data_IF_805630902306
#
_entry.id   IF_805630902306
#
_cell.length_a   1.000
_cell.length_b   1.000
_cell.length_c   1.000
_cell.angle_alpha   90.00
_cell.angle_beta   90.00
_cell.angle_gamma   90.00
#
_symmetry.space_group_name_H-M   'P 1'
#
loop_
_entity.id
_entity.type
_entity.pdbx_description
1 polymer ?
#
# COMPACT_ATOMS: atom_id res chain seq x y z
N UNK A 1 23.49 9.29 -10.40
CA UNK A 1 22.65 10.29 -8.84
C UNK A 1 24.00 9.71 -8.11
N UNK A 2 23.81 10.92 -7.22
CA UNK A 2 24.70 10.70 -6.00
C UNK A 2 23.67 10.93 -4.65
N UNK A 3 23.92 10.75 -3.37
CA UNK A 3 23.30 10.23 -2.66
C UNK A 3 22.19 11.63 -1.83
N UNK A 4 23.01 12.66 -2.50
CA UNK A 4 21.69 13.63 -2.23
C UNK A 4 20.68 13.83 -2.51
N UNK A 5 20.91 13.61 -4.13
CA UNK A 5 20.32 13.95 -5.06
C UNK A 5 18.86 12.36 -5.30
N UNK A 6 19.42 11.69 -4.86
CA UNK A 6 18.79 10.31 -4.34
C UNK A 6 17.61 10.48 -3.35
N UNK A 7 18.36 11.03 -2.19
CA UNK A 7 17.29 11.86 -0.98
C UNK A 7 16.10 12.50 -1.22
N UNK A 8 16.54 13.35 -2.14
CA UNK A 8 15.82 14.42 -2.04
C UNK A 8 14.30 13.87 -3.02
N UNK A 9 14.77 13.15 -4.52
CA UNK A 9 13.91 12.74 -4.91
C UNK A 9 12.62 11.62 -4.10
N UNK A 10 13.54 10.57 -3.08
CA UNK A 10 12.62 10.31 -2.41
C UNK A 10 11.88 10.96 -1.53
N UNK A 11 12.00 12.07 -1.25
CA UNK A 11 11.53 12.86 -0.17
C UNK A 11 9.86 13.40 -1.04
N UNK A 12 10.39 14.21 -2.29
CA UNK A 12 9.87 14.59 -3.02
C UNK A 12 8.74 13.67 -3.63
N UNK A 13 8.93 12.46 -3.58
CA UNK A 13 7.73 11.66 -4.00
C UNK A 13 7.05 11.10 -2.78
N UNK A 14 7.75 10.83 -1.59
CA UNK A 14 6.60 10.75 -0.58
C UNK A 14 6.07 12.52 -0.35
N UNK A 15 6.51 13.47 -0.15
CA UNK A 15 5.41 14.42 -0.45
C UNK A 15 4.42 14.26 -1.24
N UNK A 16 4.86 13.92 -2.33
CA UNK A 16 3.80 13.71 -3.95
C UNK A 16 2.63 13.01 -3.04
N UNK A 17 2.58 11.79 -2.38
CA UNK A 17 1.92 10.62 -2.44
C UNK A 17 1.48 11.11 -0.36
N UNK A 18 1.45 11.89 -0.11
CA UNK A 18 1.64 11.68 1.37
C UNK A 18 0.22 12.21 1.49
N UNK A 19 -1.01 12.90 0.48
CA UNK A 19 -2.50 12.96 0.71
C UNK A 19 -3.22 11.65 0.83
N UNK A 20 -2.71 10.58 -0.07
CA UNK A 20 -3.12 9.54 -0.75
C UNK A 20 -3.20 8.36 0.58
N UNK A 21 -1.68 8.92 0.93
CA UNK A 21 -1.13 7.60 2.14
C UNK A 21 -1.71 7.98 3.49
N UNK A 22 -2.17 9.29 3.62
CA UNK A 22 -3.02 9.56 4.89
C UNK A 22 -4.49 9.11 4.94
N UNK A 23 -5.04 9.24 3.56
CA UNK A 23 -6.54 8.68 3.27
C UNK A 23 -6.34 7.83 3.55
N UNK A 24 -5.88 6.40 3.03
CA UNK A 24 -5.78 5.53 3.46
C UNK A 24 -5.67 4.55 4.64
N UNK A 25 -4.26 5.68 5.42
CA UNK A 25 -3.82 5.22 6.92
C UNK A 25 -5.48 5.53 7.70
N UNK A 26 -6.24 6.89 7.82
CA UNK A 26 -7.57 7.15 7.77
C UNK A 26 -8.22 6.24 7.79
N UNK A 27 -8.69 5.93 6.62
CA UNK A 27 -9.93 4.63 5.83
C UNK A 27 -9.58 3.85 6.85
N UNK A 28 -8.33 2.75 7.01
CA UNK A 28 -7.89 1.77 7.36
C UNK A 28 -8.30 1.64 8.81
N UNK A 29 -8.58 3.21 9.93
CA UNK A 29 -8.23 3.46 11.01
C UNK A 29 -10.23 3.21 11.80
N UNK A 30 -10.74 3.93 10.17
CA UNK A 30 -12.47 3.97 10.70
C UNK A 30 -13.03 2.72 10.09
N UNK A 31 -12.32 1.98 9.73
CA UNK A 31 -13.04 0.76 9.33
C UNK A 31 -12.03 -0.56 10.14
N UNK A 32 -12.21 -0.59 11.07
CA UNK A 32 -11.06 -1.62 11.93
C UNK A 32 -12.06 -2.96 11.88
N UNK A 33 -11.73 -3.88 10.90
CA UNK A 33 -11.63 -5.32 10.88
C UNK A 33 -10.99 -6.49 12.00
N UNK A 34 -11.45 -7.24 12.38
CA UNK A 34 -10.95 -8.60 12.63
C UNK A 34 -9.57 -9.53 12.35
N UNK A 35 -9.31 -10.46 13.23
CA UNK A 35 -8.44 -11.04 12.80
C UNK A 35 -8.47 -12.14 11.62
N UNK A 36 -8.21 -12.29 10.67
CA UNK A 36 -8.77 -12.74 9.31
C UNK A 36 -9.76 -12.68 8.55
N UNK A 37 -10.66 -11.03 9.10
CA UNK A 37 -11.55 -11.10 8.64
C UNK A 37 -11.60 -9.46 7.87
N UNK A 38 -10.48 -8.73 7.67
CA UNK A 38 -9.19 -7.91 6.58
C UNK A 38 -9.90 -7.81 5.65
N UNK A 39 -10.97 -7.95 4.94
CA UNK A 39 -11.05 -7.84 3.81
C UNK A 39 -11.50 -6.07 2.83
N UNK A 40 -11.81 -5.37 3.71
CA UNK A 40 -11.75 -4.46 3.61
C UNK A 40 -10.24 -3.30 3.49
N UNK A 41 -9.67 -4.00 4.40
CA UNK A 41 -8.17 -3.49 4.25
C UNK A 41 -7.39 -3.91 3.46
N UNK A 42 -7.52 -5.56 2.73
CA UNK A 42 -7.30 -6.04 1.79
C UNK A 42 -7.32 -5.39 0.86
N UNK A 43 -8.63 -5.39 0.28
CA UNK A 43 -9.27 -4.14 -1.05
C UNK A 43 -8.12 -3.06 -0.72
N UNK A 44 -8.18 -2.38 -0.04
CA UNK A 44 -7.74 -0.87 -0.05
C UNK A 44 -6.43 -0.70 -0.33
N UNK A 45 -5.40 -1.73 0.39
CA UNK A 45 -4.06 -1.68 0.10
C UNK A 45 -3.58 -2.21 -0.74
N UNK A 46 -4.44 -3.43 -1.09
CA UNK A 46 -4.39 -4.25 -3.10
C UNK A 46 -4.45 -2.99 -4.39
N UNK A 47 -5.44 -2.31 -3.97
CA UNK A 47 -5.57 -1.23 -5.01
C UNK A 47 -4.35 -0.18 -5.06
N UNK A 48 -3.96 0.27 -4.03
CA UNK A 48 -3.16 1.17 -3.89
C UNK A 48 -1.54 0.75 -4.32
N UNK A 49 -1.28 -0.49 -4.34
CA UNK A 49 -0.28 -1.48 -4.74
C UNK A 49 -0.29 -1.57 -6.22
N UNK A 50 -1.77 -2.08 -6.81
CA UNK A 50 -1.64 -2.20 -7.67
C UNK A 50 -1.22 -0.67 -8.76
N UNK A 51 -2.15 0.21 -8.30
CA UNK A 51 -1.64 1.58 -8.64
C UNK A 51 -0.77 1.99 -8.60
N UNK A 52 0.54 1.61 -8.12
CA UNK A 52 1.81 2.07 -7.93
C UNK A 52 2.64 1.28 -8.73
N UNK A 53 1.89 0.21 -9.68
CA UNK A 53 3.28 -0.52 -10.13
C UNK A 53 3.23 -1.84 -9.60
N UNK A 54 2.96 -2.08 -8.61
CA UNK A 54 3.01 -3.45 -8.45
C UNK A 54 2.32 -4.83 -8.97
N UNK A 55 3.20 -5.67 -9.46
CA UNK A 55 2.42 -6.79 -9.54
C UNK A 55 2.04 -7.62 -8.02
N UNK A 56 0.34 -7.63 -7.99
CA UNK A 56 -0.27 -8.16 -6.70
C UNK A 56 -0.64 -9.29 -6.79
N UNK A 57 -0.56 -10.44 -6.09
CA UNK A 57 -1.36 -11.38 -5.98
C UNK A 57 -2.48 -11.39 -4.58
N UNK A 58 -3.65 -11.10 -5.11
CA UNK A 58 -4.49 -11.02 -4.20
C UNK A 58 -4.80 -12.79 -3.68
N UNK A 59 -5.30 -12.73 -2.15
CA UNK A 59 -5.44 -14.18 -1.85
C UNK A 59 -4.39 -15.18 -1.81
N UNK A 60 -3.08 -14.52 -1.50
CA UNK A 60 -2.33 -15.30 -1.45
C UNK A 60 -2.15 -16.50 0.13
N UNK A 61 -1.04 -17.54 -0.52
CA UNK A 61 -0.84 -18.57 0.60
C UNK A 61 -2.05 -19.29 1.23
N UNK A 62 -3.55 -19.40 0.57
CA UNK A 62 -4.40 -19.62 1.00
C UNK A 62 -5.28 -18.73 1.44
N UNK A 63 -4.99 -17.41 1.88
CA UNK A 63 -5.54 -16.93 2.93
C UNK A 63 -6.02 -15.99 1.97
N UNK A 64 -7.88 -15.22 1.87
CA UNK A 64 -8.39 -14.50 1.83
C UNK A 64 -7.86 -12.91 1.86
N UNK A 65 -7.92 -12.59 3.04
CA UNK A 65 -7.07 -11.31 3.20
C UNK A 65 -5.59 -11.31 3.44
N UNK A 66 -4.80 -12.06 2.89
CA UNK A 66 -3.34 -12.20 2.52
C UNK A 66 -3.24 -11.79 1.04
N UNK A 67 -1.82 -10.94 0.88
CA UNK A 67 -1.38 -10.32 -0.20
C UNK A 67 0.19 -10.77 -0.41
N UNK A 68 0.71 -10.78 -1.79
CA UNK A 68 2.05 -10.86 -2.55
C UNK A 68 1.87 -9.72 -3.10
N UNK A 69 2.92 -8.55 -3.47
CA UNK A 69 3.04 -7.34 -3.59
C UNK A 69 4.50 -7.66 -4.31
N UNK A 70 4.83 -7.37 -5.52
CA UNK A 70 6.10 -7.33 -5.83
C UNK A 70 6.59 -6.08 -7.00
N UNK A 71 7.79 -5.51 -6.92
CA UNK A 71 7.91 -4.58 -7.54
C UNK A 71 9.60 -4.67 -8.27
N UNK A 72 9.40 -4.16 -9.33
CA UNK A 72 10.60 -4.48 -10.07
C UNK A 72 10.82 -4.63 -11.64
#
# INVERSE_FOLDING_TARGET
MNLAAAKARIRATIEHRADDLLALSHDLWNNPELCFEEHHAHAALTAVLETSGFTVQRGAYGLPTAFRAVYG
#
